data_IF_868172997264
#
_entry.id   IF_868172997264
#
_cell.length_a   1.000
_cell.length_b   1.000
_cell.length_c   1.000
_cell.angle_alpha   90.00
_cell.angle_beta   90.00
_cell.angle_gamma   90.00
#
_symmetry.space_group_name_H-M   'P 1'
#
loop_
_entity.id
_entity.type
_entity.pdbx_description
1 polymer ?
#
# COMPACT_ATOMS: atom_id res chain seq x y z
N UNK A 1 34.73 30.22 -29.36
CA UNK A 1 33.72 28.79 -28.85
C UNK A 1 33.32 28.97 -28.05
N UNK A 2 32.43 29.45 -27.96
CA UNK A 2 30.80 29.74 -27.38
C UNK A 2 30.55 28.81 -25.96
N UNK A 3 30.27 29.70 -24.57
CA UNK A 3 29.81 29.20 -23.95
C UNK A 3 28.12 28.91 -23.72
N UNK A 4 27.65 27.63 -23.80
CA UNK A 4 26.71 26.95 -23.55
C UNK A 4 26.86 26.14 -22.30
N UNK A 5 26.63 26.70 -21.13
CA UNK A 5 26.25 26.35 -20.08
C UNK A 5 24.75 26.79 -19.87
N UNK A 6 23.79 26.10 -20.28
CA UNK A 6 22.47 26.71 -20.52
C UNK A 6 21.77 25.72 -19.23
N UNK A 7 21.63 25.68 -18.12
CA UNK A 7 20.06 25.67 -17.80
C UNK A 7 19.40 23.80 -17.38
N UNK A 8 20.24 23.48 -16.91
CA UNK A 8 19.49 22.04 -16.09
C UNK A 8 18.79 22.66 -14.96
N UNK A 9 17.56 23.35 -15.29
CA UNK A 9 17.01 23.69 -13.99
C UNK A 9 16.46 21.72 -13.84
N UNK A 10 16.66 21.54 -12.36
CA UNK A 10 16.29 19.97 -12.25
C UNK A 10 14.60 20.19 -11.60
N UNK A 11 14.25 19.34 -12.35
CA UNK A 11 12.48 19.27 -12.20
C UNK A 11 12.26 19.00 -10.95
N UNK A 12 13.24 18.47 -9.77
CA UNK A 12 12.77 18.00 -9.10
C UNK A 12 12.74 19.74 -8.51
N UNK A 13 13.62 20.59 -8.82
CA UNK A 13 13.49 22.28 -7.52
C UNK A 13 12.56 23.15 -7.70
N UNK A 14 11.51 22.89 -8.96
CA UNK A 14 9.93 23.39 -9.47
C UNK A 14 9.07 22.87 -8.62
N UNK A 15 8.75 21.08 -8.46
CA UNK A 15 7.77 20.51 -7.76
C UNK A 15 8.08 20.89 -6.45
N UNK A 16 9.52 20.97 -5.68
CA UNK A 16 9.47 21.47 -4.43
C UNK A 16 9.11 22.86 -4.10
N UNK A 17 9.30 23.81 -4.88
CA UNK A 17 9.27 25.23 -4.65
C UNK A 17 7.34 25.36 -4.55
N UNK A 18 7.08 24.80 -5.87
CA UNK A 18 5.42 25.13 -6.06
C UNK A 18 4.94 24.52 -4.57
N UNK A 19 5.30 23.13 -3.98
CA UNK A 19 4.83 22.47 -2.84
C UNK A 19 5.10 23.22 -1.75
N UNK A 20 6.23 24.06 -1.52
CA UNK A 20 6.13 24.97 -0.37
C UNK A 20 5.47 26.35 -0.32
N UNK A 21 4.94 26.69 -1.51
CA UNK A 21 4.33 28.11 -2.15
C UNK A 21 2.67 27.43 -1.43
N UNK A 22 2.18 26.52 -1.48
CA UNK A 22 1.19 25.71 -1.43
C UNK A 22 1.22 25.64 0.17
N UNK A 23 1.81 25.08 0.93
CA UNK A 23 1.85 24.90 2.21
C UNK A 23 1.66 26.14 2.62
N UNK A 24 2.71 27.09 2.06
CA UNK A 24 2.75 28.94 2.88
C UNK A 24 1.35 29.43 2.51
N UNK A 25 0.39 29.09 1.76
CA UNK A 25 -0.94 29.10 1.49
C UNK A 25 -1.62 28.63 2.22
N UNK A 26 -1.56 27.55 2.73
CA UNK A 26 -2.37 26.44 3.80
C UNK A 26 -2.55 27.54 5.11
N UNK A 27 -1.16 27.68 5.47
CA UNK A 27 -0.95 27.73 6.95
C UNK A 27 -1.16 29.29 7.07
N UNK A 28 -1.23 29.94 5.83
CA UNK A 28 -1.73 31.34 5.99
C UNK A 28 -3.57 31.28 6.17
N UNK A 29 -4.21 30.30 5.21
CA UNK A 29 -5.35 30.13 5.09
C UNK A 29 -5.81 29.51 6.17
N UNK A 30 -5.53 28.84 6.95
CA UNK A 30 -5.71 28.18 8.43
C UNK A 30 -5.66 28.93 9.46
N UNK A 31 -4.99 30.03 9.39
CA UNK A 31 -4.62 31.27 10.56
C UNK A 31 -5.39 31.81 10.11
N UNK A 32 -6.01 32.23 8.73
CA UNK A 32 -6.82 33.42 9.10
C UNK A 32 -8.47 32.96 9.37
N UNK A 33 -8.82 32.01 9.06
CA UNK A 33 -10.33 30.72 9.44
C UNK A 33 -10.11 31.00 11.16
N UNK A 34 -9.37 31.10 11.25
CA UNK A 34 -9.13 31.05 12.76
C UNK A 34 -8.87 32.87 13.37
N UNK A 35 -8.98 33.79 13.17
CA UNK A 35 -9.22 35.05 13.27
C UNK A 35 -7.42 35.47 13.51
N UNK A 36 -6.77 34.81 13.48
CA UNK A 36 -5.16 35.03 14.21
C UNK A 36 -4.37 35.72 13.09
N UNK A 37 -3.85 36.79 13.78
CA UNK A 37 -2.88 37.56 12.86
C UNK A 37 -1.49 37.10 12.91
N UNK A 38 -0.42 36.82 12.04
CA UNK A 38 0.85 36.36 12.42
C UNK A 38 1.39 36.93 13.80
N UNK A 39 1.25 37.75 14.09
CA UNK A 39 1.81 37.93 15.69
C UNK A 39 1.48 37.15 16.62
N UNK A 40 -0.38 37.16 16.07
CA UNK A 40 -0.48 35.90 17.61
C UNK A 40 -0.15 34.56 17.16
N UNK A 41 -0.09 34.47 15.82
CA UNK A 41 0.65 33.27 15.75
C UNK A 41 1.84 32.85 16.14
N UNK A 42 2.95 33.53 15.94
CA UNK A 42 3.84 33.19 16.30
C UNK A 42 4.34 33.56 17.59
N UNK A 43 3.77 34.63 18.57
CA UNK A 43 3.42 34.33 19.96
C UNK A 43 2.78 33.24 20.67
N UNK A 44 2.15 32.40 20.14
CA UNK A 44 1.43 31.10 20.42
C UNK A 44 2.02 29.74 20.37
N UNK A 45 2.76 29.60 18.94
CA UNK A 45 3.63 28.86 18.51
C UNK A 45 4.95 28.63 18.90
N UNK A 46 5.38 30.37 19.33
CA UNK A 46 6.82 29.80 19.92
C UNK A 46 7.90 30.35 18.44
N UNK A 47 7.56 30.02 17.49
CA UNK A 47 8.01 30.61 16.21
C UNK A 47 7.98 32.35 15.36
N UNK A 48 9.53 32.88 15.43
CA UNK A 48 9.37 34.27 15.10
C UNK A 48 7.94 34.46 14.03
N UNK A 49 7.82 35.92 13.59
CA UNK A 49 7.10 36.15 13.32
C UNK A 49 7.82 36.80 11.49
N UNK A 50 8.97 36.72 11.06
CA UNK A 50 9.84 36.61 10.51
C UNK A 50 9.70 35.17 9.36
N UNK A 51 9.95 34.35 10.03
CA UNK A 51 9.79 32.94 9.72
C UNK A 51 8.38 32.60 9.60
N UNK A 52 7.59 32.68 9.76
CA UNK A 52 5.99 32.54 9.39
C UNK A 52 6.10 33.05 8.34
N UNK A 53 6.07 34.52 8.14
CA UNK A 53 6.36 35.24 7.10
C UNK A 53 7.04 34.51 5.89
N UNK A 54 8.24 34.18 5.96
CA UNK A 54 9.10 33.29 4.80
C UNK A 54 8.24 32.23 4.80
N UNK A 55 7.59 31.15 5.54
CA UNK A 55 6.75 30.40 5.29
C UNK A 55 5.92 30.46 4.29
N UNK A 56 5.22 31.45 5.14
CA UNK A 56 3.20 31.97 4.03
C UNK A 56 3.90 31.74 2.65
N UNK A 57 4.94 32.29 2.57
CA UNK A 57 5.36 32.73 1.25
C UNK A 57 6.06 31.96 0.39
N UNK A 58 6.03 30.99 1.01
CA UNK A 58 7.06 29.39 0.20
C UNK A 58 8.39 29.56 0.50
N UNK A 59 9.19 30.58 0.81
CA UNK A 59 10.25 31.25 0.70
C UNK A 59 11.61 30.07 2.15
N UNK A 60 10.40 29.73 2.49
CA UNK A 60 11.56 29.21 3.89
C UNK A 60 10.88 27.30 3.79
N UNK A 61 11.75 26.01 4.01
CA UNK A 61 11.55 24.79 4.60
C UNK A 61 11.41 25.04 5.87
N UNK A 62 10.04 24.42 6.50
CA UNK A 62 9.57 24.31 8.21
C UNK A 62 10.39 22.55 8.17
N UNK A 63 11.10 22.65 9.69
CA UNK A 63 11.23 21.55 9.99
C UNK A 63 9.96 21.11 10.75
N UNK A 64 9.72 19.46 10.44
CA UNK A 64 8.47 18.98 11.13
C UNK A 64 7.98 19.21 12.29
N UNK A 65 9.65 19.50 13.32
CA UNK A 65 8.89 19.74 14.84
C UNK A 65 8.38 21.08 14.57
N UNK A 66 9.01 22.20 13.81
CA UNK A 66 7.99 23.61 13.53
C UNK A 66 7.12 23.57 12.92
N UNK A 67 6.89 22.94 12.25
CA UNK A 67 5.41 22.77 11.64
C UNK A 67 4.16 22.25 12.62
N UNK A 68 4.57 21.20 13.51
CA UNK A 68 3.70 20.48 14.46
C UNK A 68 3.55 21.59 15.72
N UNK A 69 4.71 22.47 16.10
CA UNK A 69 4.15 23.44 16.82
C UNK A 69 3.40 24.74 16.25
N UNK A 70 3.26 24.95 15.12
CA UNK A 70 2.56 25.78 14.12
C UNK A 70 0.94 25.52 14.43
N UNK A 71 1.42 24.04 13.41
CA UNK A 71 -0.49 23.75 13.44
C UNK A 71 -0.83 23.44 15.24
N UNK A 72 -0.45 23.00 16.28
CA UNK A 72 -1.24 23.00 17.66
C UNK A 72 -1.39 24.09 17.86
N UNK A 73 -0.37 25.53 17.58
CA UNK A 73 -1.06 26.41 18.39
C UNK A 73 -2.48 27.29 17.20
N UNK A 74 -2.97 26.36 16.18
CA UNK A 74 -3.78 26.85 15.35
C UNK A 74 -4.92 25.73 16.31
N UNK A 75 -5.19 25.06 16.94
CA UNK A 75 -5.84 23.68 17.26
C UNK A 75 -5.77 22.63 16.02
N UNK A 76 -4.87 22.11 15.43
CA UNK A 76 -4.68 21.40 14.31
C UNK A 76 -3.40 20.43 14.26
N UNK A 77 -3.03 19.42 13.78
CA UNK A 77 -2.41 18.30 13.18
C UNK A 77 -0.88 18.95 12.04
N UNK A 78 -0.19 18.40 12.16
CA UNK A 78 1.06 18.57 11.31
C UNK A 78 -0.06 18.27 9.99
N UNK A 79 -0.15 17.18 10.00
CA UNK A 79 -0.94 16.10 8.68
C UNK A 79 -2.10 17.44 7.87
N UNK A 80 -3.10 17.85 8.49
CA UNK A 80 -3.99 19.17 8.33
C UNK A 80 -3.37 19.74 7.24
N UNK A 81 -1.92 20.41 7.83
CA UNK A 81 -1.09 21.86 6.71
C UNK A 81 -0.52 20.65 5.59
N UNK A 82 -0.03 19.81 5.69
CA UNK A 82 0.79 18.68 4.48
C UNK A 82 0.02 18.14 3.70
N UNK A 83 -1.51 17.71 3.96
CA UNK A 83 -2.52 17.22 3.59
C UNK A 83 -2.77 18.16 1.62
N UNK A 84 -2.31 17.41 0.76
CA UNK A 84 -2.17 17.73 -0.88
C UNK A 84 -4.08 18.19 -1.09
N UNK A 85 -4.37 19.22 -0.51
CA UNK A 85 -5.80 19.74 -0.42
C UNK A 85 -6.54 20.02 -1.99
N UNK A 86 -5.94 18.94 -2.78
CA UNK A 86 -6.75 19.39 -3.95
C UNK A 86 -8.14 18.81 -3.75
N UNK A 87 -9.18 19.59 -3.70
CA UNK A 87 -10.23 19.67 -3.12
C UNK A 87 -10.83 18.74 -2.22
N UNK A 88 -11.10 19.15 -1.08
CA UNK A 88 -11.88 18.24 -0.19
C UNK A 88 -12.81 19.47 -0.12
N UNK A 89 -14.08 19.23 -0.97
CA UNK A 89 -15.19 19.91 -0.83
C UNK A 89 -16.28 19.96 0.76
N UNK A 90 -16.63 20.91 1.18
CA UNK A 90 -17.35 20.97 2.52
C UNK A 90 -17.80 19.94 3.05
N UNK A 91 -18.54 18.49 1.80
CA UNK A 91 -18.85 17.64 2.21
C UNK A 91 -17.96 16.55 2.33
N UNK A 92 -16.85 16.79 2.14
CA UNK A 92 -15.94 15.76 2.58
C UNK A 92 -15.20 16.06 3.73
N UNK A 93 -15.06 17.59 3.86
CA UNK A 93 -14.39 17.95 5.61
C UNK A 93 -15.83 17.36 6.38
N UNK A 94 -16.65 16.85 6.10
CA UNK A 94 -17.98 16.44 6.80
C UNK A 94 -18.15 15.43 7.44
N UNK A 95 -17.33 14.24 5.79
CA UNK A 95 -17.34 13.13 6.32
C UNK A 95 -15.90 12.52 6.72
N UNK A 96 -14.80 13.24 6.87
CA UNK A 96 -13.53 12.90 7.99
C UNK A 96 -13.76 13.27 9.15
N UNK A 97 -14.61 14.38 9.83
CA UNK A 97 -15.29 14.52 10.94
C UNK A 97 -16.14 13.56 11.38
N UNK A 98 -17.02 12.81 10.81
CA UNK A 98 -17.89 11.95 11.31
C UNK A 98 -17.06 10.94 11.01
N UNK A 99 -16.05 10.20 10.48
CA UNK A 99 -15.74 8.96 10.13
C UNK A 99 -14.50 9.23 11.67
N UNK A 100 -14.13 10.09 12.14
CA UNK A 100 -12.97 10.33 13.16
C UNK A 100 -14.26 10.42 14.82
N UNK A 101 -15.34 10.20 14.55
CA UNK A 101 -16.21 9.58 15.72
C UNK A 101 -16.48 8.41 15.82
N UNK A 102 -16.16 7.74 14.83
CA UNK A 102 -16.88 6.29 14.84
C UNK A 102 -15.80 5.78 16.29
N UNK A 103 -16.89 4.63 17.04
CA UNK A 103 -15.89 3.69 17.62
C UNK A 103 -14.99 2.32 16.68
N UNK A 104 -14.29 2.05 16.95
CA UNK A 104 -13.31 1.07 16.49
C UNK A 104 -14.01 0.37 15.77
N UNK A 105 -15.13 -0.54 16.88
CA UNK A 105 -16.11 -1.80 16.75
C UNK A 105 -17.03 -1.51 15.52
N UNK A 106 -17.17 0.07 15.45
CA UNK A 106 -18.41 0.34 14.17
C UNK A 106 -17.44 0.46 13.18
N UNK A 107 -16.14 0.88 12.98
CA UNK A 107 -15.77 1.05 11.65
C UNK A 107 -15.79 0.25 10.73
N UNK A 108 -15.68 -1.37 10.88
CA UNK A 108 -15.91 -2.29 10.16
C UNK A 108 -17.63 -2.19 9.38
N UNK A 109 -18.41 -2.14 10.07
CA UNK A 109 -19.33 -2.07 9.46
C UNK A 109 -19.94 -0.74 9.00
N UNK A 110 -18.96 0.10 9.01
CA UNK A 110 -19.25 1.32 8.13
C UNK A 110 -18.75 0.93 6.96
N UNK A 111 -17.86 0.53 7.04
CA UNK A 111 -17.39 0.09 5.95
C UNK A 111 -17.42 -0.47 4.63
N UNK A 112 -18.24 -1.80 5.29
CA UNK A 112 -19.04 -1.97 5.08
C UNK A 112 -20.21 -1.73 3.94
N UNK A 113 -20.85 -1.20 5.07
CA UNK A 113 -22.40 -0.37 4.55
C UNK A 113 -21.93 0.49 3.10
N UNK A 114 -20.41 1.20 3.68
CA UNK A 114 -20.27 2.20 2.57
C UNK A 114 -19.48 1.78 1.27
N UNK A 115 -19.22 0.46 1.21
CA UNK A 115 -18.58 -0.38 0.10
C UNK A 115 -20.18 -0.66 -0.46
N UNK A 116 -21.06 -1.34 0.02
CA UNK A 116 -22.49 -1.42 -0.57
C UNK A 116 -23.19 -0.48 -1.24
N UNK A 117 -23.03 0.85 -0.55
CA UNK A 117 -23.79 1.96 -1.36
C UNK A 117 -22.73 2.38 -2.73
N UNK A 118 -21.03 2.45 -2.26
CA UNK A 118 -20.22 3.30 -3.66
C UNK A 118 -19.89 2.04 -4.61
N UNK A 119 -20.58 1.12 -4.54
CA UNK A 119 -20.48 -0.08 -5.33
C UNK A 119 -21.42 0.32 -6.51
N UNK A 120 -21.09 1.04 -7.31
CA UNK A 120 -22.34 0.93 -8.78
C UNK A 120 -22.04 -0.38 -9.08
N UNK A 121 -22.89 -1.03 -9.19
CA UNK A 121 -23.58 -2.83 -9.73
C UNK A 121 -22.11 -3.54 -9.76
N UNK A 122 -21.57 -3.88 -8.75
CA UNK A 122 -20.30 -5.23 -9.40
C UNK A 122 -21.14 -6.09 -8.57
N UNK A 123 -22.07 -7.00 -8.80
CA UNK A 123 -22.40 -8.24 -8.81
C UNK A 123 -21.10 -8.73 -9.19
N UNK A 124 -19.84 -8.94 -8.94
CA UNK A 124 -18.53 -9.47 -9.17
C UNK A 124 -18.58 -10.67 -8.35
N UNK A 125 -18.95 -11.82 -8.60
CA UNK A 125 -18.96 -12.97 -8.12
C UNK A 125 -17.19 -12.99 -7.78
N UNK A 126 -16.77 -13.44 -6.87
CA UNK A 126 -15.23 -13.75 -7.20
C UNK A 126 -14.95 -14.77 -7.28
N UNK A 127 -15.73 -15.77 -8.57
CA UNK A 127 -15.95 -16.61 -9.56
C UNK A 127 -15.05 -17.96 -8.60
N UNK A 128 -14.26 -18.66 -9.49
CA UNK A 128 -13.39 -19.68 -9.45
C UNK A 128 -12.02 -18.80 -9.62
N UNK A 129 -11.34 -17.87 -8.99
CA UNK A 129 -10.28 -17.47 -8.64
C UNK A 129 -9.86 -17.02 -7.59
N UNK A 130 -8.74 -17.29 -7.59
CA UNK A 130 -7.75 -17.80 -5.64
C UNK A 130 -6.79 -16.58 -5.70
N UNK A 131 -6.44 -16.32 -4.87
CA UNK A 131 -5.24 -15.64 -4.59
C UNK A 131 -4.67 -15.48 -3.30
N UNK A 132 -3.11 -16.61 -3.40
CA UNK A 132 -2.28 -16.46 -2.49
C UNK A 132 -1.85 -15.31 -2.15
N UNK A 133 -1.73 -14.66 -1.02
CA UNK A 133 -0.56 -13.69 -0.60
C UNK A 133 0.09 -13.90 0.26
N UNK A 134 0.98 -13.08 0.28
CA UNK A 134 1.86 -13.88 1.78
C UNK A 134 3.22 -13.15 1.58
N UNK A 135 4.72 -13.65 2.56
CA UNK A 135 5.77 -12.73 2.23
C UNK A 135 6.35 -13.90 1.02
N UNK A 136 7.71 -13.90 0.64
CA UNK A 136 8.42 -14.35 -0.27
C UNK A 136 9.02 -15.73 1.00
N UNK A 137 8.91 -16.66 0.38
CA UNK A 137 9.39 -18.33 1.34
C UNK A 137 8.49 -18.54 1.75
N UNK A 138 6.43 -17.79 1.81
CA UNK A 138 5.75 -18.13 2.06
C UNK A 138 4.85 -19.30 1.83
N UNK A 139 5.53 -19.89 0.36
CA UNK A 139 4.98 -21.36 -0.16
C UNK A 139 4.21 -20.98 -1.39
N UNK A 140 4.03 -19.86 -1.35
CA UNK A 140 3.58 -19.65 -2.96
C UNK A 140 3.40 -20.22 -4.40
N UNK A 141 4.50 -20.10 -4.72
CA UNK A 141 5.13 -20.88 -6.17
C UNK A 141 5.21 -22.02 -5.68
N UNK A 142 4.66 -22.81 -4.57
CA UNK A 142 5.17 -24.74 -4.38
C UNK A 142 3.52 -24.77 -4.06
N UNK A 143 2.90 -23.85 -3.36
CA UNK A 143 1.36 -24.28 -3.09
C UNK A 143 0.64 -24.22 -4.38
N UNK A 144 0.36 -22.86 -5.05
CA UNK A 144 -0.55 -22.35 -6.27
C UNK A 144 -0.09 -22.92 -7.02
N UNK A 145 0.60 -24.03 -7.97
CA UNK A 145 0.73 -24.65 -9.25
C UNK A 145 0.43 -25.86 -8.70
N UNK A 146 0.21 -26.54 -7.75
CA UNK A 146 -0.20 -27.55 -6.79
C UNK A 146 -1.94 -27.45 -6.91
N UNK A 147 -2.10 -26.53 -5.72
CA UNK A 147 -3.75 -26.09 -5.72
C UNK A 147 -4.17 -26.03 -7.02
N UNK A 148 -3.81 -25.29 -7.90
CA UNK A 148 -4.67 -25.02 -9.57
C UNK A 148 -4.53 -26.19 -10.21
N UNK A 149 -3.76 -27.13 -10.63
CA UNK A 149 -3.77 -28.72 -10.87
C UNK A 149 -4.91 -29.50 -10.12
N UNK A 150 -4.58 -29.53 -8.84
CA UNK A 150 -5.72 -30.09 -8.30
C UNK A 150 -6.86 -29.75 -8.20
N UNK A 151 -7.08 -28.71 -8.73
CA UNK A 151 -8.64 -27.72 -8.90
C UNK A 151 -8.88 -27.99 -10.62
N UNK A 152 -7.98 -28.28 -11.40
CA UNK A 152 -8.15 -28.01 -12.64
C UNK A 152 -8.17 -26.67 -13.50
N UNK A 153 -7.36 -25.78 -12.32
CA UNK A 153 -7.25 -24.22 -12.57
C UNK A 153 -6.30 -24.08 -13.54
N UNK A 154 -6.25 -22.97 -13.99
CA UNK A 154 -4.68 -22.13 -14.46
C UNK A 154 -4.15 -21.40 -13.38
N UNK A 155 -2.85 -21.56 -13.80
CA UNK A 155 -2.05 -20.90 -12.40
C UNK A 155 -1.20 -19.29 -12.88
N UNK A 156 -1.22 -18.78 -12.15
CA UNK A 156 -0.44 -17.20 -12.62
C UNK A 156 0.21 -16.99 -11.63
N UNK A 157 1.70 -16.41 -11.73
CA UNK A 157 2.61 -15.57 -10.97
C UNK A 157 1.93 -14.03 -11.25
N UNK A 158 2.00 -13.24 -11.22
CA UNK A 158 1.71 -11.94 -10.73
C UNK A 158 2.76 -11.41 -11.38
N UNK A 159 4.10 -11.62 -10.43
CA UNK A 159 5.29 -11.24 -10.71
C UNK A 159 5.70 -11.22 -12.43
N UNK A 160 5.58 -12.26 -12.85
CA UNK A 160 5.97 -12.53 -13.64
C UNK A 160 5.40 -12.39 -15.29
N UNK A 161 3.95 -12.28 -15.25
CA UNK A 161 3.13 -11.23 -15.86
C UNK A 161 3.69 -9.74 -16.13
N UNK A 162 4.11 -9.01 -14.91
CA UNK A 162 4.47 -8.16 -14.76
C UNK A 162 5.92 -8.06 -15.70
N UNK A 163 6.45 -9.08 -15.45
CA UNK A 163 8.02 -8.88 -16.08
C UNK A 163 7.82 -9.06 -17.49
N UNK A 164 7.06 -9.94 -18.04
CA UNK A 164 6.51 -10.14 -19.37
C UNK A 164 5.91 -8.93 -20.38
N UNK A 165 4.66 -8.43 -19.16
CA UNK A 165 4.15 -7.04 -19.88
C UNK A 165 4.86 -5.73 -19.76
N UNK A 166 6.32 -5.71 -19.07
CA UNK A 166 7.48 -4.46 -19.36
C UNK A 166 8.59 -4.86 -19.80
N UNK A 167 8.26 -6.30 -20.08
CA UNK A 167 9.54 -6.43 -21.33
C UNK A 167 11.42 -6.87 -20.16
N UNK A 168 11.24 -6.67 -18.80
CA UNK A 168 12.07 -6.77 -18.17
C UNK A 168 12.24 -7.51 -16.85
N UNK A 169 13.01 -7.79 -16.18
CA UNK A 169 13.46 -8.27 -14.98
C UNK A 169 12.57 -7.17 -13.69
N UNK A 170 11.75 -8.02 -12.75
CA UNK A 170 11.82 -6.91 -11.51
C UNK A 170 12.53 -5.80 -10.80
N UNK A 171 13.51 -6.56 -10.77
CA UNK A 171 15.34 -6.00 -10.65
C UNK A 171 15.29 -4.85 -11.71
N UNK A 172 15.34 -4.89 -12.61
CA UNK A 172 15.58 -3.97 -14.15
C UNK A 172 14.23 -2.59 -13.69
N UNK A 173 12.82 -3.48 -13.89
CA UNK A 173 12.00 -2.34 -13.34
C UNK A 173 12.39 -1.67 -12.20
N UNK A 174 12.40 -2.07 -10.94
CA UNK A 174 12.94 -1.15 -10.03
C UNK A 174 14.44 -0.21 -9.79
N UNK A 175 15.25 -0.72 -10.89
CA UNK A 175 16.23 0.42 -10.68
C UNK A 175 16.37 0.91 -12.27
N UNK A 176 15.42 0.63 -13.25
CA UNK A 176 15.27 1.68 -14.48
C UNK A 176 13.87 2.75 -14.13
N UNK A 177 12.91 2.03 -14.09
CA UNK A 177 11.34 2.94 -13.49
C UNK A 177 11.41 3.39 -12.31
N UNK A 178 11.85 2.53 -11.70
CA UNK A 178 11.35 2.94 -9.79
C UNK A 178 9.93 2.23 -9.35
N UNK A 179 9.48 2.15 -8.16
CA UNK A 179 8.99 1.48 -7.32
C UNK A 179 7.65 1.86 -8.22
N UNK A 180 7.16 3.27 -8.00
CA UNK A 180 5.77 3.89 -8.24
C UNK A 180 5.42 2.84 -9.98
N UNK A 181 6.31 3.18 -11.17
CA UNK A 181 6.29 1.90 -12.54
C UNK A 181 5.40 0.50 -12.12
N UNK A 182 6.41 0.05 -11.28
CA UNK A 182 6.24 -1.09 -10.44
C UNK A 182 4.67 -1.16 -10.34
N UNK A 183 3.91 -0.60 -9.53
CA UNK A 183 2.57 -0.04 -9.12
C UNK A 183 1.54 -0.45 -10.18
N UNK A 184 2.32 0.68 -11.21
CA UNK A 184 0.82 0.77 -12.26
C UNK A 184 1.05 -0.85 -12.98
N UNK A 185 1.53 -1.15 -13.26
CA UNK A 185 2.51 -2.73 -13.93
C UNK A 185 1.01 -3.83 -12.91
N UNK A 186 1.86 -3.61 -11.66
CA UNK A 186 1.01 -4.40 -10.76
C UNK A 186 -0.22 -4.47 -10.93
N UNK A 187 -0.84 -3.54 -10.98
CA UNK A 187 -2.82 -2.74 -10.61
C UNK A 187 -3.09 -3.55 -12.68
N UNK A 188 -2.28 -3.21 -13.68
CA UNK A 188 -2.64 -3.46 -14.85
C UNK A 188 -2.60 -4.41 -15.23
N UNK A 189 -1.80 -5.24 -14.82
CA UNK A 189 -1.62 -7.34 -14.89
C UNK A 189 -2.41 -7.80 -13.89
N UNK A 190 -3.08 -6.69 -12.59
CA UNK A 190 -3.89 -7.82 -11.72
C UNK A 190 -5.70 -7.64 -12.61
N UNK A 191 -5.60 -6.22 -12.80
CA UNK A 191 -6.96 -6.19 -13.64
C UNK A 191 -7.18 -6.77 -14.80
N UNK A 192 -6.55 -6.65 -15.33
CA UNK A 192 -6.36 -8.09 -17.12
C UNK A 192 -6.50 -9.38 -16.30
N UNK A 193 -5.82 -9.96 -15.36
CA UNK A 193 -6.06 -11.27 -15.23
C UNK A 193 -7.58 -11.74 -14.37
N UNK A 194 -7.76 -10.76 -13.65
CA UNK A 194 -9.82 -10.88 -13.05
C UNK A 194 -10.47 -10.52 -14.15
N UNK A 195 -10.29 -9.83 -15.56
CA UNK A 195 -11.21 -9.92 -16.66
C UNK A 195 -11.10 -10.36 -17.57
N UNK A 196 -9.83 -11.57 -17.47
CA UNK A 196 -10.04 -12.26 -18.86
C UNK A 196 -10.03 -13.90 -18.38
N UNK A 197 -9.96 -14.09 -16.88
CA UNK A 197 -9.35 -15.67 -16.43
C UNK A 197 -10.29 -15.49 -15.10
N UNK A 198 -11.49 -17.22 -15.53
CA UNK A 198 -12.75 -16.97 -14.73
C UNK A 198 -12.15 -18.23 -14.04
N UNK A 199 -11.60 -19.26 -13.74
CA UNK A 199 -10.99 -20.23 -13.34
C UNK A 199 -8.96 -20.10 -13.16
N UNK A 200 -8.71 -19.60 -11.88
CA UNK A 200 -7.14 -19.40 -11.88
C UNK A 200 -6.53 -18.93 -10.04
N UNK A 201 -6.21 -19.73 -10.35
CA UNK A 201 -5.05 -19.47 -9.00
C UNK A 201 -3.79 -18.68 -9.42
N UNK A 202 -3.43 -17.58 -8.31
CA UNK A 202 -2.56 -16.30 -8.61
C UNK A 202 -1.75 -16.53 -7.40
N UNK A 203 -0.60 -16.29 -8.05
CA UNK A 203 0.63 -15.78 -7.17
C UNK A 203 0.55 -14.40 -6.70
N UNK A 204 0.87 -13.79 -5.23
CA UNK A 204 0.92 -12.31 -5.86
C UNK A 204 2.17 -12.28 -5.13
N UNK A 205 3.34 -10.63 -5.14
CA UNK A 205 4.40 -10.52 -5.18
C UNK A 205 3.84 -10.04 -3.46
N UNK A 206 4.96 -10.14 -2.34
CA UNK A 206 4.56 -9.96 -1.04
C UNK A 206 4.12 -8.53 -0.34
N UNK A 207 4.42 -7.55 -1.46
CA UNK A 207 4.08 -6.12 -1.37
C UNK A 207 2.87 -5.53 -1.94
N UNK A 208 1.83 -6.49 -2.64
CA UNK A 208 1.09 -5.89 -3.04
C UNK A 208 -0.41 -5.59 -2.31
N UNK A 209 0.08 -6.24 -0.58
CA UNK A 209 -0.76 -5.59 0.25
C UNK A 209 -0.79 -3.82 0.43
N UNK A 210 0.46 -3.23 0.01
CA UNK A 210 1.00 -2.03 0.50
C UNK A 210 0.30 -1.14 -0.54
N UNK A 211 -0.52 -1.66 -1.57
CA UNK A 211 -0.70 -0.59 -2.35
C UNK A 211 -2.47 -0.90 -2.27
N UNK A 212 -3.52 0.06 -1.75
CA UNK A 212 -4.32 -0.15 -1.64
C UNK A 212 -5.38 -0.65 -2.55
N UNK A 213 -5.53 0.51 -3.46
CA UNK A 213 -5.99 0.15 -4.93
C UNK A 213 -6.02 -1.21 -5.27
N UNK A 214 -4.52 -1.70 -5.46
CA UNK A 214 -4.71 -2.79 -6.12
C UNK A 214 -5.51 -4.14 -5.07
N UNK A 215 -4.81 -3.93 -3.94
CA UNK A 215 -5.34 -5.22 -2.56
C UNK A 215 -6.65 -5.01 -2.63
N UNK A 216 -7.39 -3.84 -2.73
CA UNK A 216 -8.79 -3.81 -2.93
C UNK A 216 -10.00 -4.49 -4.14
N UNK A 217 -8.92 -4.44 -5.12
CA UNK A 217 -9.33 -4.92 -6.57
C UNK A 217 -9.24 -6.57 -6.30
N UNK A 218 -7.89 -6.67 -5.80
CA UNK A 218 -7.42 -8.21 -5.30
C UNK A 218 -8.78 -9.00 -4.62
N UNK A 219 -9.35 -8.07 -3.17
CA UNK A 219 -10.04 -8.87 -2.25
C UNK A 219 -11.33 -8.79 -2.97
N UNK A 220 -11.65 -7.86 -4.21
CA UNK A 220 -13.30 -7.75 -4.00
C UNK A 220 -13.13 -8.84 -5.62
N UNK A 221 -12.07 -9.33 -6.48
CA UNK A 221 -12.31 -9.99 -7.32
C UNK A 221 -12.08 -11.36 -6.95
N UNK A 222 -11.44 -12.05 -6.17
CA UNK A 222 -10.43 -12.96 -5.83
C UNK A 222 -11.44 -13.36 -4.53
N UNK A 223 -10.91 -14.64 -4.48
CA UNK A 223 -11.17 -15.40 -2.74
C UNK A 223 -9.45 -15.32 -2.73
N UNK A 224 -9.30 -14.72 -1.52
CA UNK A 224 -7.86 -14.07 -0.65
C UNK A 224 -7.54 -15.49 0.43
N UNK A 225 -6.34 -16.14 -0.03
CA UNK A 225 -5.66 -16.87 1.34
C UNK A 225 -4.44 -16.45 1.73
N UNK A 226 -4.00 -15.69 2.86
CA UNK A 226 -2.68 -15.24 3.51
C UNK A 226 -2.40 -16.50 3.71
N UNK A 227 -1.19 -17.15 3.24
CA UNK A 227 -0.11 -18.20 3.55
C UNK A 227 0.69 -17.50 4.70
N UNK A 228 0.99 -17.99 5.69
CA UNK A 228 1.87 -17.70 6.87
C UNK A 228 3.14 -18.36 6.47
N UNK A 229 4.35 -18.37 6.98
CA UNK A 229 5.24 -19.18 7.87
C UNK A 229 5.80 -18.25 8.82
N UNK A 230 6.70 -19.35 9.79
CA UNK A 230 7.58 -18.62 11.05
C UNK A 230 8.75 -17.69 9.77
N UNK A 231 9.12 -16.31 11.17
CA UNK A 231 10.66 -15.61 10.03
C UNK A 231 11.27 -16.69 9.99
N UNK A 232 11.59 -18.00 10.72
CA UNK A 232 12.70 -18.30 10.21
C UNK A 232 12.83 -18.88 9.24
N UNK A 233 11.65 -19.78 9.16
CA UNK A 233 11.22 -20.39 8.06
C UNK A 233 11.40 -19.75 6.56
N UNK A 234 10.43 -18.59 6.71
CA UNK A 234 10.83 -17.57 5.80
C UNK A 234 11.89 -17.29 4.83
N UNK A 235 12.66 -17.20 5.96
CA UNK A 235 14.53 -16.90 6.02
C UNK A 235 15.12 -17.75 5.05
N UNK A 236 14.77 -19.17 5.60
CA UNK A 236 15.99 -20.56 5.29
C UNK A 236 15.13 -20.45 3.97
N UNK A 237 13.92 -20.28 3.66
CA UNK A 237 13.08 -20.88 2.30
C UNK A 237 13.63 -20.03 0.85
N UNK A 238 14.03 -18.43 1.51
CA UNK A 238 14.27 -17.71 0.50
C UNK A 238 15.96 -18.19 0.01
N UNK A 239 16.18 -18.46 1.21
CA UNK A 239 17.63 -18.77 0.62
C UNK A 239 18.11 -20.01 0.43
N UNK A 240 17.49 -20.55 0.47
CA UNK A 240 17.13 -22.53 -0.15
C UNK A 240 17.24 -22.04 -2.04
N UNK A 241 15.87 -20.65 -2.17
CA UNK A 241 15.75 -20.46 -3.50
C UNK A 241 17.11 -19.40 -4.39
N UNK A 242 18.02 -19.17 -3.48
CA UNK A 242 19.19 -18.69 -4.42
C UNK A 242 18.94 -16.79 -3.92
N UNK A 243 18.39 -16.63 -3.32
CA UNK A 243 18.06 -15.15 -2.63
C UNK A 243 19.09 -14.79 -1.43
N UNK A 244 20.07 -14.37 -1.99
CA UNK A 244 20.93 -14.12 -0.80
C UNK A 244 21.16 -12.72 0.11
N UNK A 245 20.02 -11.70 -0.69
CA UNK A 245 19.81 -10.46 -0.37
C UNK A 245 19.30 -10.71 1.66
N UNK A 246 18.65 -11.49 1.90
CA UNK A 246 18.83 -11.77 3.39
C UNK A 246 20.00 -12.34 4.33
N UNK A 247 20.67 -12.68 3.11
CA UNK A 247 22.49 -12.99 3.86
C UNK A 247 23.17 -12.15 4.04
N UNK A 248 22.87 -11.02 3.58
CA UNK A 248 23.49 -9.28 3.20
C UNK A 248 24.01 -9.13 4.49
N UNK A 249 23.72 -9.20 5.52
CA UNK A 249 23.04 -8.99 6.93
C UNK A 249 22.48 -9.40 8.05
N UNK A 250 22.82 -10.70 8.19
CA UNK A 250 22.29 -11.93 8.69
C UNK A 250 21.48 -11.72 10.15
N UNK A 251 22.07 -10.83 10.54
CA UNK A 251 21.36 -10.69 12.17
C UNK A 251 20.15 -9.11 11.98
N UNK A 252 20.47 -8.13 11.07
CA UNK A 252 19.70 -7.16 10.70
C UNK A 252 18.92 -7.14 9.61
N UNK A 253 18.88 -8.59 8.89
CA UNK A 253 17.89 -8.81 7.67
C UNK A 253 16.77 -9.90 8.92
N UNK A 254 16.99 -10.34 9.98
CA UNK A 254 15.58 -11.23 10.48
C UNK A 254 15.66 -10.52 11.10
N UNK A 255 15.69 -9.06 11.99
CA UNK A 255 15.08 -7.66 12.69
C UNK A 255 14.28 -6.98 11.50
N UNK A 256 14.54 -7.07 10.22
CA UNK A 256 13.79 -5.93 9.36
C UNK A 256 12.97 -7.28 8.42
N UNK A 257 13.17 -8.50 8.55
CA UNK A 257 11.96 -9.43 7.94
C UNK A 257 10.98 -9.10 8.92
N UNK A 258 11.18 -9.42 10.47
CA UNK A 258 10.43 -9.26 11.41
C UNK A 258 9.37 -8.08 11.52
N UNK A 259 9.89 -6.91 11.44
CA UNK A 259 9.31 -5.91 11.14
C UNK A 259 8.85 -5.49 9.85
N UNK A 260 9.02 -6.15 8.65
CA UNK A 260 7.81 -6.26 7.27
C UNK A 260 6.56 -7.23 7.59
N UNK A 261 6.98 -8.43 8.54
CA UNK A 261 5.68 -8.96 9.02
C UNK A 261 4.86 -8.05 9.94
N UNK A 262 5.46 -7.72 10.41
CA UNK A 262 4.21 -6.73 11.23
C UNK A 262 3.93 -6.10 11.13
N UNK A 263 4.73 -5.11 10.09
CA UNK A 263 3.83 -3.72 9.45
C UNK A 263 3.00 -4.52 8.49
N UNK A 264 3.04 -5.33 8.06
CA UNK A 264 2.25 -5.99 6.69
C UNK A 264 0.52 -7.30 7.31
N UNK A 265 0.62 -7.61 9.07
CA UNK A 265 -0.11 -8.41 9.08
C UNK A 265 -1.24 -7.76 9.26
N UNK A 266 -1.61 -6.57 9.88
CA UNK A 266 -2.51 -6.26 9.91
C UNK A 266 -3.53 -5.57 8.20
N UNK A 267 -2.35 -5.69 7.21
CA UNK A 267 -3.02 -5.54 6.06
C UNK A 267 -3.31 -7.31 5.15
N UNK A 268 -2.79 -8.12 5.66
CA UNK A 268 -2.54 -9.03 5.32
C UNK A 268 -3.94 -10.10 6.17
N UNK A 269 -4.19 -9.32 7.28
CA UNK A 269 -5.58 -9.68 8.02
C UNK A 269 -7.24 -10.03 7.44
N UNK A 270 -6.70 -8.62 6.20
CA UNK A 270 -7.71 -8.81 5.01
C UNK A 270 -8.41 -9.71 4.44
N UNK A 271 -7.33 -10.58 4.37
CA UNK A 271 -7.64 -12.26 3.46
C UNK A 271 -8.83 -12.81 4.28
N UNK A 272 -9.19 -13.69 3.51
CA UNK A 272 -10.96 -14.36 3.67
C UNK A 272 -10.19 -15.41 4.77
N UNK A 273 -9.25 -15.76 4.52
CA UNK A 273 -8.81 -17.20 5.07
C UNK A 273 -7.21 -17.04 5.52
N UNK A 274 -6.68 -17.87 6.38
CA UNK A 274 -5.55 -18.45 6.85
C UNK A 274 -5.08 -19.53 6.15
N UNK A 275 -3.48 -19.91 5.87
CA UNK A 275 -2.99 -21.20 5.73
C UNK A 275 -1.22 -20.91 6.63
N UNK A 276 -1.36 -21.90 7.89
CA UNK A 276 -0.37 -21.62 8.37
C UNK A 276 1.02 -22.77 7.64
N UNK A 277 1.86 -22.35 6.92
CA UNK A 277 2.85 -23.71 6.70
C UNK A 277 4.07 -23.94 7.49
N UNK A 278 4.70 -23.03 8.59
CA UNK A 278 5.34 -23.76 8.94
C UNK A 278 5.29 -24.65 9.71
N UNK A 279 6.64 -25.50 9.82
CA UNK A 279 6.27 -26.74 10.12
C UNK A 279 5.67 -27.92 10.11
N UNK A 280 5.06 -27.53 8.50
CA UNK A 280 4.13 -28.71 7.44
C UNK A 280 5.09 -28.99 6.60
N UNK A 281 4.87 -30.59 6.40
CA UNK A 281 5.27 -30.76 4.66
C UNK A 281 4.34 -30.00 3.61
N UNK A 282 4.70 -30.06 2.54
CA UNK A 282 4.03 -29.34 1.46
C UNK A 282 2.80 -30.11 1.08
N UNK A 283 2.49 -31.05 1.09
CA UNK A 283 1.31 -31.90 1.47
C UNK A 283 0.06 -31.51 2.33
N UNK A 284 0.89 -31.44 3.48
CA UNK A 284 -0.08 -30.87 4.60
C UNK A 284 -0.58 -29.68 4.38
N UNK A 285 0.00 -29.21 3.96
CA UNK A 285 -0.44 -27.20 3.74
C UNK A 285 -1.09 -27.62 2.62
N UNK A 286 -0.72 -28.21 1.52
CA UNK A 286 -1.75 -28.12 0.56
C UNK A 286 -3.68 -28.78 0.94
N UNK A 287 -3.06 -29.40 1.92
CA UNK A 287 -4.38 -30.44 1.82
C UNK A 287 -5.34 -29.05 3.03
N UNK A 288 -4.84 -28.35 3.86
CA UNK A 288 -5.17 -27.04 4.72
C UNK A 288 -5.54 -26.17 3.83
N UNK A 289 -4.69 -25.95 2.92
CA UNK A 289 -5.44 -24.71 2.06
C UNK A 289 -6.62 -25.00 1.16
N UNK A 290 -6.55 -26.31 0.62
CA UNK A 290 -7.82 -26.76 0.31
C UNK A 290 -9.21 -26.78 0.88
N UNK A 291 -8.96 -27.36 2.56
CA UNK A 291 -10.34 -27.40 3.31
C UNK A 291 -10.58 -25.66 3.50
N UNK A 292 -9.64 -24.98 3.66
CA UNK A 292 -10.21 -23.15 3.59
C UNK A 292 -10.66 -22.67 2.35
N UNK A 293 -10.07 -23.25 1.07
CA UNK A 293 -10.90 -23.02 -0.38
C UNK A 293 -12.03 -23.46 -0.11
N UNK A 294 -11.88 -24.53 0.50
CA UNK A 294 -13.69 -25.71 0.34
C UNK A 294 -14.97 -24.69 1.13
N UNK A 295 -14.36 -24.12 2.84
CA UNK A 295 -14.67 -23.38 3.62
C UNK A 295 -15.36 -22.34 3.15
N UNK A 296 -14.32 -21.23 2.04
CA UNK A 296 -14.90 -20.40 0.98
C UNK A 296 -15.80 -20.55 0.47
N UNK A 297 -16.70 -21.60 0.11
CA UNK A 297 -17.97 -21.94 -0.59
C UNK A 297 -17.17 -22.18 -1.68
N UNK A 298 -15.85 -22.45 -2.33
CA UNK A 298 -15.46 -22.77 -3.36
C UNK A 298 -15.35 -24.73 -3.71
N UNK A 299 -16.38 -24.90 -3.74
CA UNK A 299 -16.99 -26.48 -3.84
C UNK A 299 -15.94 -27.30 -5.43
N UNK A 300 -15.08 -27.95 -5.24
CA UNK A 300 -14.56 -28.85 -5.76
C UNK A 300 -15.47 -28.78 -7.74
N UNK A 301 -14.92 -28.31 -8.88
CA UNK A 301 -14.57 -28.97 -9.75
C UNK A 301 -15.19 -30.25 -10.02
N UNK A 302 -16.76 -30.75 -10.31
CA UNK A 302 -16.64 -32.42 -10.14
C UNK A 302 -15.94 -32.96 -12.16
#
# INVERSE_FOLDING_TARGET
MTKLATDIVRWEDIGATDYLAELGTRVRSARAQRGMTRKALARDSGVSERYLAKLETGQGNVSVLVLRQIARAMDMTAADLIAQEAELSPKRQTLQQLSAQLAEADVVSFIDLMRAKLSVKSECAKGRRISLIGLRGAGKSTLGPRLASQLGFGFVELNAEIEKEFGASLAEIFSLAGQPSFRRYEQRCLAKIVETQDNVVIATGGSIVADDQTFSLLLERTHVVWLQAAPEEHMARVVAQGDMRPMAGSREAMADLKQILQAREPLYERAEAYCNTSGQSVEESLRDLKTRIGEMGMASAK
#
